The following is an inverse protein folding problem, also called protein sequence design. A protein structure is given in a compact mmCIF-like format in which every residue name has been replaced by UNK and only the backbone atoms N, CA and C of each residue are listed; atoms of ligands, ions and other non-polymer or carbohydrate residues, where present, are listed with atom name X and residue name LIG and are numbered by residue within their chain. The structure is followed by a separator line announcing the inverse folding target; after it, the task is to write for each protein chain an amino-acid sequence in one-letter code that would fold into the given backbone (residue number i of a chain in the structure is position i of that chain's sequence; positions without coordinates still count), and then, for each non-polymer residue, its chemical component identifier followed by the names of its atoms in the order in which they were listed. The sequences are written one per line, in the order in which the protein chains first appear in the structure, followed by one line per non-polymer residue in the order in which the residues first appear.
data_IF_374758978909
#
_entry.id   IF_374758978909
#
_cell.length_a   1.000
_cell.length_b   1.000
_cell.length_c   1.000
_cell.angle_alpha   90.00
_cell.angle_beta   90.00
_cell.angle_gamma   90.00
#
_symmetry.space_group_name_H-M   'P 1'
#
loop_
_entity.id
_entity.type
_entity.pdbx_description
1 polymer ?
#
# COMPACT_ATOMS: atom_id res chain seq x y z
N UNK A 1 -2.74 -21.26 -20.76
CA UNK A 1 -1.57 -20.31 -19.64
C UNK A 1 -2.44 -20.34 -18.65
N UNK A 2 -2.21 -20.82 -17.25
CA UNK A 2 -2.50 -21.34 -16.02
C UNK A 2 -2.91 -19.95 -15.91
N UNK A 3 -4.04 -20.13 -15.00
CA UNK A 3 -4.43 -18.59 -14.41
C UNK A 3 -3.21 -17.95 -13.38
N UNK A 4 -2.34 -19.15 -12.80
CA UNK A 4 -1.47 -18.44 -11.96
C UNK A 4 -0.46 -17.98 -12.75
N UNK A 5 -0.01 -18.42 -13.90
CA UNK A 5 0.76 -17.35 -14.54
C UNK A 5 0.30 -16.38 -15.26
N UNK A 6 -0.60 -15.99 -15.39
CA UNK A 6 -1.21 -14.21 -15.44
C UNK A 6 -1.15 -13.34 -13.86
N UNK A 7 -1.55 -14.18 -13.02
CA UNK A 7 -1.41 -13.51 -11.81
C UNK A 7 0.18 -12.90 -11.57
N UNK A 8 1.26 -13.81 -11.93
CA UNK A 8 2.67 -13.78 -11.65
C UNK A 8 2.74 -12.54 -12.73
N UNK A 9 2.64 -12.54 -14.01
CA UNK A 9 3.18 -11.42 -14.92
C UNK A 9 2.57 -10.55 -14.51
N UNK A 10 1.24 -10.28 -13.93
CA UNK A 10 0.34 -9.28 -13.42
C UNK A 10 1.26 -8.51 -12.22
N UNK A 11 1.79 -9.13 -11.28
CA UNK A 11 2.58 -8.94 -10.46
C UNK A 11 3.97 -8.59 -10.61
N UNK A 12 4.74 -8.78 -11.49
CA UNK A 12 5.93 -8.53 -12.07
C UNK A 12 5.47 -7.19 -12.55
N UNK A 13 4.49 -6.57 -13.82
CA UNK A 13 4.47 -5.68 -13.92
C UNK A 13 4.06 -4.93 -13.15
N UNK A 14 3.09 -4.92 -11.72
CA UNK A 14 3.03 -3.99 -10.77
C UNK A 14 4.11 -3.62 -9.79
N UNK A 15 4.86 -4.61 -9.64
CA UNK A 15 6.36 -4.64 -9.16
C UNK A 15 6.91 -3.49 -9.50
N UNK A 16 7.40 -3.92 -11.15
CA UNK A 16 8.39 -2.38 -11.69
C UNK A 16 7.39 -1.38 -11.89
N UNK A 17 5.75 -1.61 -11.88
CA UNK A 17 5.06 0.38 -12.34
C UNK A 17 5.01 0.84 -10.81
N UNK A 18 5.75 0.37 -9.46
CA UNK A 18 5.93 0.79 -8.40
C UNK A 18 6.85 1.89 -8.50
N UNK A 19 8.08 1.91 -9.28
CA UNK A 19 8.94 3.12 -9.55
C UNK A 19 8.52 4.45 -9.88
N UNK A 20 6.91 4.20 -10.88
CA UNK A 20 6.13 5.63 -10.99
C UNK A 20 5.65 6.22 -9.63
N UNK A 21 5.52 5.09 -9.14
CA UNK A 21 4.34 5.98 -7.62
C UNK A 21 5.78 6.04 -6.98
N UNK A 22 6.97 5.69 -6.84
CA UNK A 22 7.65 6.55 -5.60
C UNK A 22 8.23 7.63 -6.13
N UNK A 23 8.33 7.92 -7.99
CA UNK A 23 8.53 9.07 -8.38
C UNK A 23 7.67 10.05 -7.83
N UNK A 24 5.91 9.85 -8.22
CA UNK A 24 5.10 10.65 -7.33
C UNK A 24 5.41 11.02 -6.47
N UNK A 25 5.32 10.13 -5.31
CA UNK A 25 5.65 10.63 -3.69
C UNK A 25 6.87 11.18 -3.27
N UNK A 26 8.21 10.92 -4.00
CA UNK A 26 9.11 11.74 -3.59
C UNK A 26 8.84 12.95 -4.09
N UNK A 27 8.10 13.47 -5.19
CA UNK A 27 7.79 14.99 -5.50
C UNK A 27 6.79 15.10 -4.93
N UNK A 28 6.20 14.54 -3.20
CA UNK A 28 5.90 15.26 -2.85
C UNK A 28 4.42 15.66 -3.34
N UNK A 29 3.54 14.41 -4.55
CA UNK A 29 2.31 14.75 -5.01
C UNK A 29 1.49 13.74 -4.50
N UNK A 30 2.07 13.23 -3.40
CA UNK A 30 0.99 11.71 -2.38
C UNK A 30 -0.53 11.96 -2.91
N UNK A 31 -1.20 13.32 -2.51
CA UNK A 31 -2.33 13.65 -2.30
C UNK A 31 -3.41 13.30 -4.26
N UNK A 32 -1.93 13.69 -4.77
CA UNK A 32 -2.91 13.20 -6.46
C UNK A 32 -3.21 12.04 -6.08
N UNK A 33 -1.69 11.33 -5.99
CA UNK A 33 -1.68 9.66 -6.48
C UNK A 33 -2.65 9.13 -5.63
N UNK A 34 -3.30 9.35 -4.14
CA UNK A 34 -4.29 8.82 -3.19
C UNK A 34 -5.59 9.24 -4.01
N UNK A 35 -5.88 10.57 -4.50
CA UNK A 35 -6.87 11.20 -5.00
C UNK A 35 -7.77 9.88 -6.15
N UNK A 36 -6.82 9.66 -7.03
CA UNK A 36 -7.04 8.78 -8.28
C UNK A 36 -6.71 7.40 -7.82
N UNK A 37 -6.09 7.06 -6.83
CA UNK A 37 -6.39 5.61 -6.23
C UNK A 37 -7.44 5.29 -5.82
N UNK A 38 -8.15 6.13 -4.99
CA UNK A 38 -9.30 5.90 -4.91
C UNK A 38 -10.44 6.06 -5.70
N UNK A 39 -10.37 6.79 -6.61
CA UNK A 39 -11.50 6.84 -7.72
C UNK A 39 -11.22 4.88 -8.75
N UNK A 40 -9.74 4.45 -8.55
CA UNK A 40 -9.73 3.15 -9.31
C UNK A 40 -10.05 2.25 -8.35
N UNK A 41 -9.66 2.14 -6.92
CA UNK A 41 -10.30 1.18 -5.93
C UNK A 41 -11.71 1.32 -6.52
N UNK A 42 -12.89 2.49 -6.29
CA UNK A 42 -14.35 2.24 -6.64
C UNK A 42 -14.59 1.56 -7.66
N UNK A 43 -14.00 2.22 -8.69
CA UNK A 43 -13.75 1.56 -10.00
C UNK A 43 -13.70 -0.46 -9.55
N UNK A 44 -13.15 -0.43 -9.14
CA UNK A 44 -12.38 -2.30 -8.92
C UNK A 44 -13.72 -2.68 -7.77
N UNK A 45 -14.02 -1.96 -7.03
CA UNK A 45 -15.45 -2.64 -6.51
C UNK A 45 -16.75 -3.08 -6.73
N UNK A 46 -17.16 -1.99 -7.44
CA UNK A 46 -18.08 -1.98 -8.85
C UNK A 46 -17.83 -3.07 -9.93
N UNK A 47 -17.04 -3.06 -10.50
CA UNK A 47 -16.78 -4.32 -11.00
C UNK A 47 -16.85 -5.38 -10.34
N UNK A 48 -15.94 -5.65 -9.58
CA UNK A 48 -16.58 -6.96 -8.43
C UNK A 48 -17.92 -7.32 -8.18
N UNK A 49 -18.66 -6.49 -7.95
CA UNK A 49 -19.64 -6.66 -7.57
C UNK A 49 -20.87 -6.98 -8.84
N UNK A 50 -20.59 -6.08 -10.11
CA UNK A 50 -21.01 -6.92 -11.44
C UNK A 50 -20.86 -8.04 -11.72
N UNK A 51 -19.07 -8.62 -11.52
CA UNK A 51 -18.87 -10.10 -11.35
C UNK A 51 -19.44 -11.24 -10.93
N UNK A 52 -19.76 -10.86 -9.65
CA UNK A 52 -20.19 -11.81 -8.72
C UNK A 52 -21.81 -11.71 -8.89
N UNK A 53 -22.56 -10.60 -9.40
CA UNK A 53 -23.89 -11.13 -9.96
C UNK A 53 -23.76 -11.73 -11.63
N UNK A 54 -22.96 -11.57 -12.38
CA UNK A 54 -23.32 -12.21 -13.16
C UNK A 54 -22.63 -13.84 -13.48
N UNK A 55 -21.83 -13.94 -12.45
CA UNK A 55 -21.18 -15.34 -12.57
C UNK A 55 -20.31 -15.61 -11.35
N UNK A 56 -21.42 -16.63 -10.48
CA UNK A 56 -20.65 -17.17 -9.38
C UNK A 56 -19.54 -18.30 -8.93
N UNK A 57 -18.31 -18.12 -9.97
CA UNK A 57 -17.15 -18.24 -10.26
C UNK A 57 -15.76 -17.28 -9.54
N UNK A 58 -15.29 -17.54 -8.63
CA UNK A 58 -14.50 -17.10 -8.32
C UNK A 58 -13.11 -16.72 -8.66
N UNK A 59 -12.73 -17.27 -9.92
CA UNK A 59 -12.26 -17.42 -11.50
C UNK A 59 -12.25 -15.69 -12.07
N UNK A 60 -13.45 -15.62 -12.15
CA UNK A 60 -13.64 -14.12 -13.07
C UNK A 60 -13.35 -13.21 -12.24
N UNK A 61 -13.51 -12.81 -10.43
CA UNK A 61 -13.43 -12.19 -10.10
C UNK A 61 -11.68 -12.01 -9.75
N UNK A 62 -11.07 -12.84 -9.34
CA UNK A 62 -9.51 -12.89 -9.52
C UNK A 62 -8.74 -12.11 -10.55
N UNK A 63 -9.29 -12.77 -12.06
CA UNK A 63 -9.43 -12.20 -13.71
C UNK A 63 -9.66 -10.19 -13.64
N UNK A 64 -10.56 -10.00 -12.79
CA UNK A 64 -10.77 -8.80 -13.09
C UNK A 64 -10.31 -8.08 -11.98
N UNK A 65 -9.62 -8.85 -10.85
CA UNK A 65 -8.86 -7.38 -9.97
C UNK A 65 -7.58 -7.55 -10.50
N UNK A 66 -6.79 -8.27 -11.15
CA UNK A 66 -5.91 -8.22 -12.33
C UNK A 66 -6.04 -7.42 -13.28
N UNK A 67 -6.77 -7.66 -13.80
CA UNK A 67 -7.60 -6.08 -14.80
C UNK A 67 -6.99 -4.82 -14.19
N UNK A 68 -7.62 -4.34 -13.29
CA UNK A 68 -7.35 -3.46 -12.45
C UNK A 68 -5.99 -2.55 -11.89
N UNK A 69 -5.37 -4.18 -11.43
CA UNK A 69 -3.79 -4.00 -11.21
C UNK A 69 -3.35 -3.13 -12.24
N UNK A 70 -3.22 -3.97 -13.63
CA UNK A 70 -2.46 -3.27 -14.51
C UNK A 70 -2.68 -2.13 -15.15
N UNK A 71 -4.59 -1.80 -14.72
CA UNK A 71 -4.45 0.06 -15.13
C UNK A 71 -4.36 0.93 -13.80
N UNK A 72 -4.05 0.47 -12.95
CA UNK A 72 -3.10 0.87 -12.12
C UNK A 72 -1.70 1.24 -12.23
N UNK A 73 -1.14 0.65 -12.96
CA UNK A 73 0.21 0.74 -13.10
C UNK A 73 0.22 1.18 -14.40
N UNK A 74 -0.60 1.47 -15.49
CA UNK A 74 -0.67 2.04 -16.65
C UNK A 74 -1.18 3.57 -16.54
N UNK A 75 -1.92 3.97 -15.36
CA UNK A 75 -2.51 5.45 -14.47
C UNK A 75 -1.38 5.89 -13.94
N UNK A 76 -0.05 4.90 -13.23
CA UNK A 76 0.74 5.70 -12.52
C UNK A 76 1.82 5.85 -13.37
N UNK A 77 2.30 5.75 -14.45
CA UNK A 77 2.90 5.68 -15.29
C UNK A 77 2.41 7.29 -15.91
N UNK A 78 1.99 6.85 -16.97
CA UNK A 78 0.79 8.12 -17.91
C UNK A 78 1.00 9.55 -16.62
N UNK A 79 0.31 9.22 -14.88
CA UNK A 79 0.93 10.94 -14.04
C UNK A 79 2.31 11.07 -13.44
N UNK A 80 3.00 10.14 -13.71
CA UNK A 80 4.21 10.51 -13.79
C UNK A 80 5.30 10.84 -14.94
N UNK A 81 4.78 10.86 -15.80
CA UNK A 81 4.95 11.49 -17.28
C UNK A 81 4.27 12.90 -17.63
N UNK A 82 3.01 13.30 -17.06
CA UNK A 82 2.64 14.57 -16.93
C UNK A 82 2.76 15.63 -15.97
N UNK A 83 3.43 15.09 -14.69
CA UNK A 83 3.72 15.91 -13.39
C UNK A 83 5.52 16.45 -14.06
N UNK A 84 5.02 17.87 -13.48
CA UNK A 84 6.88 18.78 -13.48
C UNK A 84 6.75 18.63 -14.79
N UNK A 85 5.96 19.49 -15.97
CA UNK A 85 6.08 19.50 -17.23
C UNK A 85 6.84 18.04 -17.78
N UNK A 86 6.49 16.91 -17.24
CA UNK A 86 7.08 16.09 -18.02
C UNK A 86 8.33 15.66 -17.81
N UNK A 87 8.98 16.20 -16.93
CA UNK A 87 10.46 16.23 -16.62
C UNK A 87 10.92 14.94 -16.49
N UNK A 88 9.96 13.57 -16.22
CA UNK A 88 10.59 12.71 -16.21
C UNK A 88 10.93 12.00 -17.55
N UNK A 89 10.16 12.84 -18.70
CA UNK A 89 10.69 12.79 -20.26
C UNK A 89 11.97 12.85 -20.55
N UNK A 90 12.39 14.26 -19.73
CA UNK A 90 13.74 14.44 -19.98
C UNK A 90 15.19 13.58 -19.35
N UNK A 91 14.80 12.89 -18.37
CA UNK A 91 15.67 12.38 -17.77
C UNK A 91 16.60 11.67 -19.55
N UNK A 92 17.76 11.62 -19.82
CA UNK A 92 18.84 11.12 -20.28
C UNK A 92 19.28 9.61 -19.79
N UNK A 93 19.05 8.84 -20.53
CA UNK A 93 19.58 7.17 -20.21
C UNK A 93 21.34 7.63 -18.97
N UNK A 94 21.14 8.06 -18.15
CA UNK A 94 22.41 7.93 -17.78
C UNK A 94 22.99 6.82 -17.06
N UNK A 95 24.47 6.22 -17.13
CA UNK A 95 24.91 5.27 -16.73
C UNK A 95 24.66 4.81 -15.43
N UNK A 96 24.34 3.53 -15.08
CA UNK A 96 24.23 3.31 -13.98
C UNK A 96 25.33 3.89 -12.58
N UNK A 97 25.08 4.95 -11.91
CA UNK A 97 26.24 5.37 -10.81
C UNK A 97 25.96 4.30 -9.85
N UNK A 98 27.39 3.25 -9.46
CA UNK A 98 27.15 2.46 -8.24
C UNK A 98 27.42 3.18 -7.02
N UNK A 99 28.05 4.08 -7.45
CA UNK A 99 28.84 5.19 -5.96
C UNK A 99 27.19 5.64 -5.19
N UNK A 100 26.10 6.31 -6.26
CA UNK A 100 25.32 6.55 -5.41
C UNK A 100 24.05 5.58 -5.35
N UNK A 101 24.11 4.57 -6.00
CA UNK A 101 23.42 2.84 -5.83
C UNK A 101 24.09 2.60 -4.63
N UNK A 102 25.45 2.40 -4.07
CA UNK A 102 25.55 2.01 -2.92
C UNK A 102 24.96 2.62 -2.01
N UNK A 103 24.74 4.05 -1.50
CA UNK A 103 24.64 5.09 -0.80
C UNK A 103 23.24 4.37 -0.69
N UNK A 104 22.29 4.29 -1.71
CA UNK A 104 20.81 3.92 -1.52
C UNK A 104 20.50 2.43 -1.39
N UNK A 105 21.17 1.54 -1.44
CA UNK A 105 21.24 0.10 -1.04
C UNK A 105 21.10 -0.05 0.27
N UNK A 106 22.16 0.23 1.11
CA UNK A 106 22.44 -0.17 2.48
C UNK A 106 21.17 0.35 3.15
N UNK A 107 20.87 1.65 3.20
CA UNK A 107 19.29 1.86 4.25
C UNK A 107 17.89 1.07 3.20
N UNK A 108 18.06 0.93 1.84
CA UNK A 108 16.62 -0.04 1.06
C UNK A 108 16.75 -0.86 1.30
N UNK A 109 17.70 -2.15 1.60
CA UNK A 109 17.63 -3.38 1.75
C UNK A 109 17.10 -4.06 3.31
N UNK A 110 18.07 -3.41 4.30
CA UNK A 110 17.44 -3.04 5.81
C UNK A 110 16.21 -2.37 6.02
N UNK A 111 15.44 -1.73 4.79
CA UNK A 111 13.78 -1.68 5.03
C UNK A 111 13.12 -2.29 4.22
N UNK A 112 13.53 -3.32 3.08
CA UNK A 112 13.19 -4.36 2.48
C UNK A 112 13.13 -5.63 2.82
N UNK A 113 13.98 -5.47 4.22
CA UNK A 113 13.80 -7.07 4.80
C UNK A 113 13.09 -7.06 6.11
N UNK A 114 13.09 -5.90 6.78
CA UNK A 114 12.02 -5.51 7.77
C UNK A 114 10.66 -5.26 7.17
N UNK A 115 10.57 -5.35 6.38
CA UNK A 115 8.73 -4.60 5.61
C UNK A 115 8.53 -6.24 5.07
N UNK A 116 9.44 -7.47 4.51
CA UNK A 116 9.22 -8.57 4.31
C UNK A 116 8.96 -9.48 5.98
N UNK A 117 9.77 -9.29 7.06
CA UNK A 117 9.90 -9.72 8.26
C UNK A 117 8.57 -9.21 8.72
N UNK A 118 8.02 -7.73 8.60
CA UNK A 118 6.58 -7.72 9.32
C UNK A 118 5.50 -7.97 8.62
N UNK A 119 5.54 -7.87 7.49
CA UNK A 119 4.54 -8.45 6.66
C UNK A 119 4.30 -10.08 6.68
N UNK A 120 4.99 -10.51 6.13
CA UNK A 120 5.32 -11.98 6.11
C UNK A 120 5.15 -12.76 7.25
N UNK A 121 5.78 -12.58 8.70
CA UNK A 121 5.40 -13.01 9.97
C UNK A 121 3.51 -12.51 10.21
N UNK A 122 3.04 -11.66 9.94
CA UNK A 122 1.52 -11.10 9.55
C UNK A 122 0.67 -12.62 8.68
N UNK A 123 1.14 -12.47 7.75
CA UNK A 123 0.97 -13.52 6.88
C UNK A 123 0.75 -14.94 7.01
N UNK A 124 2.01 -15.64 7.55
CA UNK A 124 2.17 -16.78 7.95
C UNK A 124 1.56 -16.79 9.07
N UNK A 125 1.32 -16.06 10.33
CA UNK A 125 0.65 -16.56 11.86
C UNK A 125 -0.63 -16.84 10.90
N UNK A 126 -1.22 -16.03 10.08
CA UNK A 126 -2.63 -16.45 9.39
C UNK A 126 -2.69 -17.76 9.05
N UNK A 127 -1.70 -18.24 7.94
CA UNK A 127 -1.89 -19.20 7.29
C UNK A 127 -1.45 -20.71 7.88
N UNK A 128 -0.81 -20.79 8.84
CA UNK A 128 -0.66 -21.22 10.03
C UNK A 128 -1.59 -21.76 11.01
N UNK A 129 -2.09 -20.74 11.10
CA UNK A 129 -3.19 -20.82 12.43
C UNK A 129 -4.85 -21.38 11.33
N UNK A 130 -4.78 -21.04 10.42
CA UNK A 130 -6.20 -21.97 9.40
C UNK A 130 -6.02 -23.24 8.82
N UNK A 131 -4.58 -23.51 9.14
CA UNK A 131 -4.10 -24.68 8.87
C UNK A 131 -4.30 -26.14 10.18
N UNK A 132 -4.07 -25.67 11.39
CA UNK A 132 -3.80 -26.34 12.64
C UNK A 132 -4.68 -26.19 13.41
N UNK A 133 -5.87 -24.62 13.48
CA UNK A 133 -6.93 -24.77 14.47
C UNK A 133 -8.01 -24.93 13.67
N UNK A 134 -8.68 -25.55 15.07
CA UNK A 134 -10.18 -25.69 14.62
C UNK A 134 -11.29 -24.61 14.06
N UNK A 135 -11.92 -24.95 12.81
CA UNK A 135 -12.51 -23.80 12.02
C UNK A 135 -13.28 -22.90 12.63
N UNK A 136 -14.06 -23.18 14.09
CA UNK A 136 -15.20 -22.42 14.52
C UNK A 136 -14.29 -21.35 15.79
N UNK A 137 -12.19 -21.63 15.56
CA UNK A 137 -12.15 -19.94 16.27
C UNK A 137 -11.25 -19.62 15.14
N UNK A 138 -10.24 -20.02 14.37
CA UNK A 138 -9.92 -19.70 13.00
C UNK A 138 -10.53 -18.75 11.88
N UNK A 139 -11.71 -18.83 11.80
CA UNK A 139 -12.65 -18.12 11.22
C UNK A 139 -12.77 -16.20 12.05
N UNK A 140 -12.95 -16.35 13.15
CA UNK A 140 -13.46 -15.21 14.10
C UNK A 140 -11.54 -14.52 13.90
N UNK A 141 -10.83 -15.13 14.39
CA UNK A 141 -9.38 -15.08 13.95
C UNK A 141 -8.96 -14.14 12.96
N UNK A 142 -9.34 -14.91 11.89
CA UNK A 142 -8.92 -14.18 10.49
C UNK A 142 -9.67 -13.06 10.15
N UNK A 143 -10.91 -13.13 10.73
CA UNK A 143 -11.47 -11.36 10.56
C UNK A 143 -11.18 -11.00 11.60
N UNK A 144 -10.52 -10.79 12.69
CA UNK A 144 -10.11 -9.88 13.51
C UNK A 144 -8.80 -9.34 13.00
N UNK A 145 -7.77 -10.11 12.78
CA UNK A 145 -6.22 -10.25 12.34
C UNK A 145 -7.11 -8.77 10.77
N UNK A 146 -8.06 -9.36 10.13
CA UNK A 146 -8.41 -8.21 8.94
C UNK A 146 -8.92 -6.98 9.56
N UNK A 147 -9.80 -7.10 10.45
CA UNK A 147 -10.08 -5.55 10.76
C UNK A 147 -9.16 -4.70 11.54
N UNK A 148 -8.18 -5.05 12.55
CA UNK A 148 -7.03 -5.03 12.90
C UNK A 148 -6.24 -4.02 11.51
N UNK A 149 -5.80 -5.04 10.45
CA UNK A 149 -5.07 -4.83 8.74
C UNK A 149 -5.83 -3.37 8.96
N UNK A 150 -7.14 -3.20 8.70
CA UNK A 150 -7.78 -1.91 7.72
C UNK A 150 -7.78 -1.11 8.87
N UNK A 151 -7.89 -0.95 10.22
CA UNK A 151 -7.19 -0.10 11.13
C UNK A 151 -6.29 0.63 11.12
N UNK A 152 -5.03 -0.38 11.14
CA UNK A 152 -3.72 0.18 11.00
C UNK A 152 -3.30 0.65 9.62
N UNK A 153 -3.82 0.35 8.56
CA UNK A 153 -4.00 1.46 7.07
C UNK A 153 -4.26 2.60 7.12
N UNK A 154 -5.11 3.01 8.02
CA UNK A 154 -6.26 4.41 8.04
C UNK A 154 -5.31 5.04 9.01
N UNK A 155 -4.75 4.31 10.14
CA UNK A 155 -3.94 4.85 11.26
C UNK A 155 -2.88 5.28 10.65
N UNK A 156 -1.89 4.80 9.78
CA UNK A 156 -0.63 4.92 9.60
C UNK A 156 -0.23 6.05 8.31
N UNK A 157 -1.43 6.91 7.88
CA UNK A 157 -2.19 7.28 6.66
C UNK A 157 -1.74 9.25 7.27
N UNK A 158 -1.67 9.65 8.85
CA UNK A 158 -1.09 10.43 8.86
C UNK A 158 0.14 10.94 8.86
N UNK A 159 0.82 9.71 9.36
CA UNK A 159 2.32 10.13 9.26
C UNK A 159 3.20 9.49 7.94
N UNK A 160 2.09 8.45 6.98
CA UNK A 160 3.14 8.09 5.94
C UNK A 160 3.00 8.56 4.86
N UNK A 161 1.91 9.82 5.23
CA UNK A 161 2.01 11.03 3.55
C UNK A 161 2.96 11.76 3.96
N UNK A 162 3.67 11.97 4.80
CA UNK A 162 4.62 12.90 5.54
C UNK A 162 6.20 12.85 5.25
N UNK A 163 6.22 11.09 5.28
CA UNK A 163 7.93 10.79 4.87
C UNK A 163 8.66 11.60 3.78
N UNK A 164 8.33 11.55 2.66
CA UNK A 164 8.99 12.60 1.85
C UNK A 164 9.57 13.92 2.20
N UNK A 165 8.05 14.47 2.57
CA UNK A 165 8.73 15.76 3.32
C UNK A 165 9.53 16.18 4.51
N UNK A 166 9.72 14.97 5.48
CA UNK A 166 10.44 14.54 6.34
C UNK A 166 11.77 14.65 6.12
N UNK A 167 11.80 13.66 4.79
CA UNK A 167 13.40 13.63 4.18
C UNK A 167 14.04 14.99 3.81
N UNK A 168 12.68 15.50 3.21
CA UNK A 168 13.23 16.91 2.50
C UNK A 168 13.99 17.75 4.23
N UNK A 169 13.17 17.82 4.91
CA UNK A 169 13.54 18.65 6.16
C UNK A 169 14.94 18.59 6.32
N UNK A 170 15.09 17.22 6.35
CA UNK A 170 16.01 16.29 7.09
C UNK A 170 17.53 16.86 6.29
N UNK A 171 17.45 16.80 4.73
CA UNK A 171 18.14 16.93 3.52
C UNK A 171 18.62 18.19 4.32
N UNK A 172 17.63 19.26 4.51
CA UNK A 172 17.80 21.06 4.83
C UNK A 172 18.57 21.59 5.62
N UNK A 173 18.78 20.33 6.73
CA UNK A 173 19.26 20.56 8.49
C UNK A 173 18.05 20.83 9.24
N UNK A 174 16.29 21.43 8.78
CA UNK A 174 15.49 22.06 9.85
C UNK A 174 15.12 21.01 10.33
N UNK A 175 16.12 20.81 11.71
CA UNK A 175 15.79 19.40 12.69
C UNK A 175 14.43 19.81 13.61
N UNK A 176 14.50 21.20 13.95
CA UNK A 176 13.11 21.89 14.71
C UNK A 176 12.41 21.58 14.68
N UNK A 177 12.00 21.75 12.77
CA UNK A 177 10.89 21.45 11.94
C UNK A 177 10.44 20.02 11.86
N UNK A 178 11.41 19.30 11.94
CA UNK A 178 10.93 18.13 11.57
C UNK A 178 10.34 17.42 12.97
N UNK A 179 11.35 17.79 13.80
CA UNK A 179 10.41 16.78 15.28
C UNK A 179 9.09 17.37 15.25
N UNK A 180 8.93 18.38 15.34
CA UNK A 180 7.50 18.89 15.18
C UNK A 180 6.41 18.45 14.30
N UNK A 181 7.03 18.16 12.95
CA UNK A 181 6.09 17.59 12.27
C UNK A 181 6.24 15.94 12.42
N UNK A 182 6.90 15.23 12.96
CA UNK A 182 6.95 14.12 13.44
C UNK A 182 6.45 13.80 14.74
N UNK A 183 6.09 14.47 16.01
CA UNK A 183 5.56 14.43 16.85
C UNK A 183 3.79 14.49 16.30
N UNK A 184 3.61 15.33 15.84
CA UNK A 184 2.53 15.60 15.53
C UNK A 184 2.04 14.51 14.48
N UNK A 185 2.37 14.01 13.39
CA UNK A 185 1.88 12.95 12.88
C UNK A 185 1.94 12.14 13.42
N UNK A 186 3.07 11.13 14.30
CA UNK A 186 2.58 10.25 15.41
C UNK A 186 1.86 10.13 16.32
N UNK A 187 1.34 11.95 16.70
CA UNK A 187 0.29 11.69 18.00
C UNK A 187 -0.90 11.28 17.27
N UNK A 188 -0.96 12.09 15.81
CA UNK A 188 -2.41 11.98 15.02
C UNK A 188 -2.53 10.37 14.56
N UNK A 189 -1.40 9.58 14.32
CA UNK A 189 -1.61 8.42 13.84
C UNK A 189 -2.50 7.65 14.80
N UNK A 190 -1.55 7.50 16.19
CA UNK A 190 -2.13 6.93 17.70
C UNK A 190 -3.64 7.18 17.71
N UNK A 191 -3.72 8.58 17.55
CA UNK A 191 -5.17 8.70 18.15
C UNK A 191 -6.33 8.06 16.90
N UNK A 192 -5.75 8.08 15.54
CA UNK A 192 -6.67 7.35 15.08
C UNK A 192 -6.77 6.07 14.98
N UNK A 193 -6.03 5.54 15.51
CA UNK A 193 -5.83 3.91 16.06
C UNK A 193 -6.68 3.63 16.87
N UNK A 194 -6.32 4.41 18.26
CA UNK A 194 -7.02 4.10 19.58
C UNK A 194 -8.51 4.00 19.37
N UNK A 195 -9.01 5.55 18.14
CA UNK A 195 -10.79 5.88 17.86
C UNK A 195 -10.93 4.60 16.93
N UNK A 196 -9.97 4.49 16.11
CA UNK A 196 -10.31 3.01 15.56
C UNK A 196 -10.51 1.91 16.07
N UNK A 197 -9.85 1.12 16.66
CA UNK A 197 -10.14 0.16 17.83
C UNK A 197 -11.52 0.56 18.92
N UNK A 198 -11.74 1.16 19.53
CA UNK A 198 -13.08 1.91 20.15
C UNK A 198 -13.83 1.62 19.37
N UNK A 199 -14.06 2.08 18.05
CA UNK A 199 -15.22 2.06 16.90
C UNK A 199 -15.46 0.57 16.89
N UNK A 200 -14.86 0.08 16.53
CA UNK A 200 -14.74 -1.41 15.57
C UNK A 200 -15.35 -2.50 16.93
N UNK A 201 -14.51 -2.02 18.49
CA UNK A 201 -15.37 -2.84 19.72
C UNK A 201 -16.53 -3.04 20.15
N UNK A 202 -16.84 -1.42 19.45
CA UNK A 202 -18.53 -0.62 20.26
C UNK A 202 -19.32 -1.43 19.15
N UNK A 203 -19.07 -1.31 17.77
CA UNK A 203 -19.45 -1.68 16.72
C UNK A 203 -20.02 -3.23 16.45
N UNK A 204 -19.02 -4.09 17.17
CA UNK A 204 -18.97 -5.34 16.92
C UNK A 204 -19.61 -5.71 18.49
N UNK A 205 -19.64 -5.40 19.39
CA UNK A 205 -20.54 -5.66 20.61
C UNK A 205 -21.71 -5.31 20.43
N UNK A 206 -22.04 -4.48 19.93
CA UNK A 206 -23.62 -4.12 19.84
C UNK A 206 -24.35 -5.17 18.25
N UNK A 207 -23.46 -6.10 17.35
CA UNK A 207 -24.31 -6.65 16.66
C UNK A 207 -23.68 -7.94 16.85
N UNK A 208 -23.87 -8.24 17.68
CA UNK A 208 -23.60 -10.03 18.36
C UNK A 208 -24.00 -10.46 19.75
N UNK A 209 -25.04 -8.50 19.79
CA UNK A 209 -26.09 -8.99 20.83
C UNK A 209 -27.42 -9.00 19.82
#
# INVERSE_FOLDING_TARGET
MDFMGVIIIVNVIRFYGTIYENYLEGLNKIALVRRIEALMSLGSIITSIVVLLLNSNILYLIIANQIWLVFNVIRNWYLARMVEEGKLRSFVHKKFDRELFSYIWKPAWRSGVSGLMSNGLTNLSGLLYAQIGDPKVVAPFLLSMRLITQIREVSMAPFYSKIPYLSQLRAQNRISELIKVVRRGMFMSHIVFVIGVIFVSFFLSICWV
#
